data_IF_855237158783
#
_entry.id   IF_855237158783
#
_cell.length_a   1.000
_cell.length_b   1.000
_cell.length_c   1.000
_cell.angle_alpha   90.00
_cell.angle_beta   90.00
_cell.angle_gamma   90.00
#
_symmetry.space_group_name_H-M   'P 1'
#
loop_
_entity.id
_entity.type
_entity.pdbx_description
1 polymer ?
#
# COMPACT_ATOMS: atom_id res chain seq x y z
N UNK A 1 -1.41 -10.07 -20.47
CA UNK A 1 -2.17 -9.77 -20.34
C UNK A 1 -2.57 -10.51 -18.54
N UNK A 2 -2.72 -9.85 -17.40
CA UNK A 2 -3.39 -10.49 -16.36
C UNK A 2 -4.61 -10.06 -16.26
N UNK A 3 -5.72 -10.47 -15.65
CA UNK A 3 -7.27 -10.01 -15.51
C UNK A 3 -7.49 -10.34 -13.97
N UNK A 4 -6.65 -10.44 -13.38
CA UNK A 4 -6.20 -10.51 -11.55
C UNK A 4 -4.92 -9.73 -11.25
N UNK A 5 -5.47 -9.27 -9.79
CA UNK A 5 -4.03 -8.36 -9.09
C UNK A 5 -3.26 -10.24 -8.76
N UNK A 6 -2.05 -9.82 -8.21
CA UNK A 6 -0.67 -10.17 -7.58
C UNK A 6 -0.67 -9.67 -6.44
N UNK A 7 0.04 -10.63 -6.03
CA UNK A 7 0.80 -9.78 -4.26
C UNK A 7 2.28 -9.42 -5.19
N UNK A 8 2.58 -10.17 -6.03
CA UNK A 8 4.31 -10.41 -7.05
C UNK A 8 4.19 -11.24 -8.01
N UNK A 9 4.89 -10.61 -8.52
CA UNK A 9 4.55 -10.83 -10.07
C UNK A 9 5.59 -12.23 -10.11
N UNK A 10 4.96 -13.71 -11.06
CA UNK A 10 5.48 -14.43 -10.57
C UNK A 10 6.92 -14.39 -11.95
N UNK A 11 8.16 -15.10 -11.35
CA UNK A 11 8.99 -15.12 -12.23
C UNK A 11 8.69 -16.45 -13.61
N UNK A 12 7.90 -17.08 -13.20
CA UNK A 12 7.20 -18.16 -14.10
C UNK A 12 7.29 -17.72 -15.43
N UNK A 13 6.19 -16.21 -15.06
CA UNK A 13 5.67 -15.60 -16.46
C UNK A 13 7.05 -14.82 -16.84
N UNK A 14 7.39 -14.35 -16.58
CA UNK A 14 9.08 -13.89 -17.50
C UNK A 14 9.64 -14.80 -18.56
N UNK A 15 9.99 -16.08 -17.72
CA UNK A 15 10.02 -17.58 -18.42
C UNK A 15 9.20 -17.59 -19.80
N UNK A 16 8.24 -17.45 -19.82
CA UNK A 16 7.10 -18.49 -21.38
C UNK A 16 7.32 -16.81 -21.59
N UNK A 17 8.03 -15.40 -21.78
CA UNK A 17 8.17 -14.29 -23.33
C UNK A 17 9.46 -14.86 -23.27
N UNK A 18 9.40 -14.39 -24.57
CA UNK A 18 10.76 -13.77 -25.51
C UNK A 18 11.15 -12.97 -24.63
N UNK A 19 12.44 -12.61 -25.06
CA UNK A 19 13.22 -10.76 -25.12
C UNK A 19 12.39 -10.22 -25.61
N UNK A 20 11.99 -8.81 -25.32
CA UNK A 20 11.27 -7.46 -25.25
C UNK A 20 9.64 -8.02 -25.42
N UNK A 21 9.01 -8.80 -25.04
CA UNK A 21 7.65 -9.14 -24.76
C UNK A 21 7.77 -8.73 -23.46
N UNK A 22 5.57 -8.37 -23.58
CA UNK A 22 5.31 -7.61 -22.65
C UNK A 22 4.30 -8.13 -21.74
N UNK A 23 4.72 -7.83 -20.23
CA UNK A 23 3.10 -8.18 -19.20
C UNK A 23 2.52 -6.78 -18.95
N UNK A 24 0.98 -6.58 -19.13
CA UNK A 24 0.38 -5.75 -18.05
C UNK A 24 -0.50 -6.92 -17.31
N UNK A 25 -0.05 -6.11 -15.88
CA UNK A 25 -0.46 -6.71 -14.45
C UNK A 25 -0.45 -5.98 -13.81
N UNK A 26 -2.23 -5.89 -12.76
CA UNK A 26 -2.31 -5.28 -11.80
C UNK A 26 -1.22 -5.81 -10.79
N UNK A 27 -0.28 -5.32 -9.68
CA UNK A 27 0.67 -6.11 -8.49
C UNK A 27 -0.39 -4.76 -7.37
N UNK A 28 -0.28 -5.62 -6.22
CA UNK A 28 -1.23 -5.06 -5.29
C UNK A 28 -0.44 -6.06 -4.53
N UNK A 29 0.55 -4.86 -3.30
CA UNK A 29 1.09 -5.21 -2.10
C UNK A 29 0.20 -6.08 -0.90
N UNK A 30 -1.13 -5.16 -1.05
CA UNK A 30 -1.65 -5.23 0.36
C UNK A 30 -3.61 -4.43 -0.92
N UNK A 31 -4.52 -4.73 -0.30
CA UNK A 31 -5.84 -4.38 -0.51
C UNK A 31 -5.99 -2.79 -0.61
N UNK A 32 -6.25 -2.40 -1.86
CA UNK A 32 -5.90 -1.22 -2.13
C UNK A 32 -4.47 -0.01 -2.47
N UNK A 33 -3.20 -0.98 -1.96
CA UNK A 33 -1.85 -0.95 -2.16
C UNK A 33 -1.41 -1.26 -3.21
N UNK A 34 -1.93 -0.78 -5.04
CA UNK A 34 -1.25 -1.39 -5.75
C UNK A 34 -1.86 -0.43 -7.61
N UNK A 35 -1.29 -0.55 -8.44
CA UNK A 35 -1.94 -0.50 -9.80
C UNK A 35 -1.44 -1.45 -11.07
N UNK A 36 -1.89 -0.82 -12.22
CA UNK A 36 -1.48 -1.29 -13.34
C UNK A 36 -0.27 -1.18 -13.65
N UNK A 37 1.27 -2.30 -13.98
CA UNK A 37 2.13 -2.04 -14.13
C UNK A 37 3.01 -2.54 -15.66
N UNK A 38 3.18 -1.70 -16.40
CA UNK A 38 3.29 -2.32 -18.31
C UNK A 38 5.15 -2.70 -18.29
N UNK A 39 5.41 -4.42 -17.78
CA UNK A 39 6.48 -4.91 -17.79
C UNK A 39 7.02 -5.19 -19.12
N UNK A 40 8.87 -5.48 -19.17
CA UNK A 40 9.27 -5.25 -20.23
C UNK A 40 9.79 -6.59 -20.37
N UNK A 41 9.94 -7.56 -21.44
CA UNK A 41 11.00 -8.54 -20.83
C UNK A 41 12.28 -8.27 -21.63
N UNK A 42 13.51 -8.18 -20.59
CA UNK A 42 15.17 -8.11 -20.69
C UNK A 42 15.74 -9.44 -20.91
N UNK A 43 16.81 -9.52 -20.97
CA UNK A 43 17.69 -11.10 -20.84
C UNK A 43 17.79 -11.53 -19.29
N UNK A 44 17.49 -10.95 -18.29
CA UNK A 44 18.08 -11.08 -16.93
C UNK A 44 16.96 -10.49 -15.96
N UNK A 45 15.81 -9.80 -16.12
CA UNK A 45 14.92 -9.29 -15.77
C UNK A 45 13.45 -8.83 -16.35
N UNK A 46 12.16 -8.77 -15.54
CA UNK A 46 10.95 -7.87 -16.44
C UNK A 46 11.42 -6.53 -15.80
N UNK A 47 10.92 -4.89 -16.42
CA UNK A 47 11.08 -4.10 -15.60
C UNK A 47 10.40 -3.15 -16.68
N UNK A 48 9.50 -2.07 -15.90
CA UNK A 48 8.70 -1.13 -16.60
C UNK A 48 7.93 -0.34 -15.54
N UNK A 49 7.05 0.74 -16.26
CA UNK A 49 6.64 1.72 -15.23
C UNK A 49 4.94 1.28 -14.35
N UNK A 50 4.94 2.15 -13.40
CA UNK A 50 3.09 2.12 -13.39
C UNK A 50 2.60 3.09 -14.27
N UNK A 51 1.15 2.66 -15.00
CA UNK A 51 0.43 3.22 -15.89
C UNK A 51 -0.24 4.58 -15.03
N UNK A 52 -0.56 5.51 -16.17
CA UNK A 52 -0.82 6.45 -15.95
C UNK A 52 -2.27 6.70 -15.19
N UNK A 53 -3.46 5.72 -15.74
CA UNK A 53 -4.52 5.41 -15.39
C UNK A 53 -4.46 4.30 -14.02
N UNK A 54 -5.36 4.49 -13.08
CA UNK A 54 -5.76 3.72 -11.75
C UNK A 54 -6.53 2.48 -12.61
N UNK A 55 -6.06 1.56 -12.43
CA UNK A 55 -6.52 0.04 -13.01
C UNK A 55 -6.51 -0.81 -11.69
N UNK A 56 -7.66 -1.63 -11.32
CA UNK A 56 -7.65 -2.50 -10.27
C UNK A 56 -9.14 -3.89 -10.67
N UNK A 57 -8.21 -4.62 -10.11
CA UNK A 57 -8.90 -5.99 -10.67
C UNK A 57 -9.23 -6.80 -9.63
N UNK A 58 -9.89 -7.82 -9.34
CA UNK A 58 -10.04 -8.89 -8.09
C UNK A 58 -8.73 -9.51 -8.19
N UNK A 59 -8.23 -9.72 -6.59
CA UNK A 59 -6.98 -10.61 -6.61
C UNK A 59 -7.40 -11.56 -6.69
N UNK A 60 -6.08 -12.37 -7.31
CA UNK A 60 -5.80 -13.60 -7.40
C UNK A 60 -6.08 -14.55 -6.13
N UNK A 61 -7.41 -15.36 -6.51
CA UNK A 61 -7.79 -16.44 -4.64
C UNK A 61 -6.02 -17.21 -4.99
N UNK A 62 -6.08 -17.15 -3.28
CA UNK A 62 -5.58 -17.75 -3.28
C UNK A 62 -6.37 -19.22 -2.20
N UNK A 63 -5.47 -20.48 -2.38
CA UNK A 63 -6.22 -21.45 -2.02
C UNK A 63 -6.71 -21.64 -0.09
N UNK A 64 -6.05 -20.65 0.14
CA UNK A 64 -6.12 -20.52 2.14
C UNK A 64 -6.54 -19.09 2.38
N UNK A 65 -7.69 -18.36 1.44
CA UNK A 65 -8.27 -16.72 2.29
C UNK A 65 -8.78 -17.31 3.22
N UNK A 66 -8.05 -17.49 4.46
CA UNK A 66 -9.12 -17.35 5.65
C UNK A 66 -10.18 -16.51 5.94
N UNK A 67 -11.33 -16.42 6.29
CA UNK A 67 -12.54 -15.52 7.06
C UNK A 67 -11.63 -14.85 7.64
N UNK A 68 -11.79 -13.46 7.73
CA UNK A 68 -11.31 -12.61 8.36
C UNK A 68 -11.69 -12.82 9.97
N UNK A 69 -10.66 -13.02 10.28
CA UNK A 69 -10.74 -13.11 12.36
C UNK A 69 -11.32 -11.76 12.97
N UNK A 70 -12.34 -12.06 14.07
CA UNK A 70 -12.71 -11.00 14.25
C UNK A 70 -11.18 -9.98 14.69
N UNK A 71 -11.15 -8.44 15.32
CA UNK A 71 -10.17 -7.81 15.15
C UNK A 71 -9.79 -8.33 16.81
N UNK A 72 -8.07 -8.60 16.83
CA UNK A 72 -8.12 -8.45 18.72
C UNK A 72 -8.26 -6.99 18.95
N UNK A 73 -8.46 -7.35 20.29
CA UNK A 73 -8.32 -6.68 21.16
C UNK A 73 -7.49 -5.54 21.29
N UNK A 74 -7.97 -4.50 21.28
CA UNK A 74 -7.28 -3.04 21.61
C UNK A 74 -6.60 -3.21 22.74
N UNK A 75 -5.23 -2.85 22.35
CA UNK A 75 -4.12 -2.29 23.62
C UNK A 75 -4.16 -1.09 24.55
N UNK A 76 -4.55 -1.36 25.51
CA UNK A 76 -5.53 -0.24 26.18
C UNK A 76 -4.70 1.08 26.85
N UNK A 77 -3.54 0.82 26.54
CA UNK A 77 -2.03 1.95 26.21
C UNK A 77 -1.74 3.09 25.21
N UNK A 78 -2.52 4.53 25.49
CA UNK A 78 -2.66 4.99 23.99
C UNK A 78 -1.96 6.35 24.04
N UNK A 79 -1.28 6.64 23.11
CA UNK A 79 -0.99 7.84 22.58
C UNK A 79 -2.16 8.73 22.05
N UNK A 80 -1.72 9.98 21.67
CA UNK A 80 -2.18 11.06 21.29
C UNK A 80 -2.04 11.90 20.79
N UNK A 81 -1.63 12.74 19.46
CA UNK A 81 -1.21 13.14 18.28
C UNK A 81 -1.85 13.92 17.38
N UNK A 82 -0.98 15.02 16.60
CA UNK A 82 -1.57 15.56 15.37
C UNK A 82 -1.16 15.19 14.32
N UNK A 83 -1.63 15.69 13.27
CA UNK A 83 -1.10 14.87 11.63
C UNK A 83 -1.77 16.18 11.04
N UNK A 84 -0.69 16.20 9.48
CA UNK A 84 -1.49 17.27 8.51
C UNK A 84 -1.63 15.98 7.37
N UNK A 85 -1.57 14.20 7.72
CA UNK A 85 -2.04 13.57 6.45
C UNK A 85 -3.37 13.01 6.66
N UNK A 86 -3.81 13.13 5.37
CA UNK A 86 -5.93 13.01 5.48
C UNK A 86 -5.66 11.56 6.01
N UNK A 87 -7.41 11.73 6.47
CA UNK A 87 -8.13 10.58 7.30
C UNK A 87 -8.06 9.23 6.53
N UNK A 88 -8.06 9.12 5.34
CA UNK A 88 -8.38 7.99 4.12
C UNK A 88 -7.41 7.98 3.35
N UNK A 89 -5.63 8.07 3.23
CA UNK A 89 -4.84 7.96 2.43
C UNK A 89 -5.06 6.34 1.24
N UNK A 90 -5.44 5.69 1.64
CA UNK A 90 -6.13 4.55 1.26
C UNK A 90 -6.93 4.80 -0.02
N UNK A 91 -7.86 5.74 0.06
CA UNK A 91 -8.50 6.00 -1.22
C UNK A 91 -8.15 7.57 -1.58
N UNK A 92 -7.63 8.37 -0.66
CA UNK A 92 -7.81 9.85 -1.41
C UNK A 92 -5.91 10.01 -2.16
N UNK A 93 -5.29 9.17 -1.95
CA UNK A 93 -3.75 9.52 -1.51
C UNK A 93 -3.16 7.91 -1.67
N UNK A 94 -3.46 7.15 -2.88
CA UNK A 94 -3.28 5.64 -2.98
C UNK A 94 -1.42 5.47 -3.46
N UNK A 95 -0.55 6.40 -3.78
CA UNK A 95 1.06 6.50 -4.02
C UNK A 95 1.21 6.22 -2.46
N UNK A 96 0.55 7.13 -1.93
CA UNK A 96 1.53 7.24 -0.18
C UNK A 96 0.63 6.00 0.59
N UNK A 97 -0.10 5.31 0.21
CA UNK A 97 -0.80 4.03 0.99
C UNK A 97 0.21 2.91 0.35
N UNK A 98 0.64 3.14 -1.12
CA UNK A 98 1.15 2.05 -1.37
C UNK A 98 2.67 1.77 -0.28
N UNK A 99 3.50 3.22 -0.79
CA UNK A 99 4.41 3.77 -0.09
C UNK A 99 4.06 3.45 1.31
N UNK A 100 3.37 3.27 2.20
CA UNK A 100 3.79 2.83 4.07
C UNK A 100 3.68 1.34 3.74
N UNK A 101 3.68 0.71 2.52
CA UNK A 101 3.91 -0.60 2.51
C UNK A 101 5.06 -0.75 2.75
N UNK A 102 6.33 -0.15 2.39
CA UNK A 102 7.66 -0.25 2.33
C UNK A 102 8.32 0.45 3.40
N UNK A 103 7.36 1.20 4.03
CA UNK A 103 7.65 2.02 5.53
C UNK A 103 7.72 1.67 6.78
N UNK A 104 7.51 0.21 6.36
CA UNK A 104 7.39 -1.27 7.62
C UNK A 104 5.96 -1.30 8.30
N UNK A 105 4.53 -0.81 7.46
CA UNK A 105 3.61 -0.88 7.76
C UNK A 105 3.54 -2.56 7.57
N UNK A 106 2.77 -3.51 8.72
CA UNK A 106 2.23 -4.49 8.78
C UNK A 106 1.88 -5.18 7.19
N UNK A 107 1.83 -6.31 7.02
CA UNK A 107 0.96 -6.98 5.73
C UNK A 107 -0.21 -7.34 6.67
N UNK A 108 -1.50 -7.26 6.45
CA UNK A 108 -2.88 -7.61 7.55
C UNK A 108 -3.22 -6.43 8.20
N UNK A 109 -3.15 -5.13 7.66
CA UNK A 109 -3.80 -4.27 8.14
C UNK A 109 -5.09 -4.23 7.75
N UNK A 110 -5.96 -3.95 9.09
CA UNK A 110 -7.09 -3.68 8.79
C UNK A 110 -7.70 -2.13 8.53
N UNK A 111 -8.67 -1.87 7.33
CA UNK A 111 -8.67 -0.32 7.04
C UNK A 111 -10.29 -0.45 7.72
N UNK A 112 -10.71 1.15 8.17
CA UNK A 112 -12.50 1.06 7.95
C UNK A 112 -12.68 2.45 8.49
N UNK A 113 -13.90 2.55 8.89
CA UNK A 113 -14.76 3.85 9.59
C UNK A 113 -15.22 3.46 11.23
N UNK A 114 -15.37 3.98 12.12
CA UNK A 114 -16.36 4.40 12.88
C UNK A 114 -17.37 4.85 12.65
N UNK A 115 -18.60 4.86 12.85
CA UNK A 115 -19.52 5.03 12.38
C UNK A 115 -20.29 5.38 13.56
N UNK A 116 -21.25 7.28 13.89
CA UNK A 116 -21.89 7.23 14.92
C UNK A 116 -23.09 6.46 15.19
N UNK A 117 -23.37 5.54 15.85
CA UNK A 117 -24.29 5.09 16.06
C UNK A 117 -25.53 5.72 15.69
N UNK A 118 -26.50 6.61 15.88
CA UNK A 118 -27.53 7.23 15.68
C UNK A 118 -27.71 7.76 14.67
N UNK A 119 -26.84 8.47 13.97
CA UNK A 119 -26.58 9.26 12.64
C UNK A 119 -26.30 8.32 11.18
N UNK A 120 -25.52 7.54 11.65
CA UNK A 120 -24.64 6.22 10.93
C UNK A 120 -23.85 7.30 10.34
N UNK A 121 -23.15 8.40 10.68
CA UNK A 121 -22.06 9.15 9.58
C UNK A 121 -20.79 8.80 10.13
N UNK A 122 -19.91 8.81 9.30
CA UNK A 122 -18.54 8.27 9.52
C UNK A 122 -17.77 9.31 10.73
N UNK A 123 -17.08 9.44 11.79
CA UNK A 123 -16.66 9.78 12.45
C UNK A 123 -15.36 9.90 12.70
N UNK A 124 -14.73 8.43 12.30
CA UNK A 124 -12.98 8.18 12.41
C UNK A 124 -12.82 7.63 11.48
N UNK A 125 -11.58 7.68 10.54
CA UNK A 125 -11.13 6.31 10.24
C UNK A 125 -10.42 5.53 11.41
N UNK A 126 -9.95 3.92 10.92
CA UNK A 126 -9.05 3.18 11.85
C UNK A 126 -8.32 2.30 10.93
N UNK A 127 -7.20 2.00 11.74
CA UNK A 127 -6.01 1.21 11.35
C UNK A 127 -6.24 0.10 12.59
N UNK A 128 -6.14 -1.30 12.33
CA UNK A 128 -5.75 -2.31 13.39
C UNK A 128 -4.63 -3.30 12.35
N UNK A 129 -4.19 -3.71 13.26
CA UNK A 129 -2.63 -4.74 12.93
C UNK A 129 -2.69 -6.40 13.79
N UNK A 130 -2.71 -7.23 13.74
CA UNK A 130 -3.02 -8.69 14.14
C UNK A 130 -2.36 -8.92 15.40
N UNK A 131 -1.02 -7.49 15.92
CA UNK A 131 -0.36 -7.63 16.62
C UNK A 131 -1.21 -6.56 18.07
N UNK A 132 -2.46 -6.38 17.57
CA UNK A 132 -3.21 -5.50 18.46
C UNK A 132 -3.16 -3.83 18.74
N UNK A 133 -2.35 -3.54 17.43
CA UNK A 133 -1.53 -2.47 17.05
C UNK A 133 -2.67 -1.53 16.42
N UNK A 134 -2.97 -0.43 16.96
CA UNK A 134 -4.48 0.13 16.07
C UNK A 134 -3.86 1.49 16.19
N UNK A 135 -4.72 2.39 15.08
CA UNK A 135 -4.87 3.85 14.89
C UNK A 135 -5.79 4.61 14.52
N UNK A 136 -6.64 5.46 15.66
CA UNK A 136 -8.07 6.04 14.54
C UNK A 136 -7.41 7.69 14.36
N UNK A 137 -8.07 8.14 13.30
CA UNK A 137 -7.63 9.62 13.00
C UNK A 137 -9.03 10.02 12.72
N UNK A 138 -9.52 11.58 13.42
CA UNK A 138 -10.38 12.28 13.44
C UNK A 138 -10.94 12.52 11.73
N UNK A 139 -11.91 12.45 11.07
CA UNK A 139 -12.34 13.09 9.77
C UNK A 139 -12.24 14.72 9.73
N UNK A 140 -12.43 15.24 10.85
CA UNK A 140 -12.64 16.89 10.96
C UNK A 140 -11.08 17.07 11.27
N UNK A 141 -10.52 18.00 10.35
CA UNK A 141 -9.35 19.05 10.77
C UNK A 141 -10.01 19.78 11.50
N UNK A 142 -8.96 20.30 12.25
CA UNK A 142 -8.37 21.93 13.04
C UNK A 142 -7.15 22.20 12.34
N UNK A 143 -7.28 23.45 11.92
CA UNK A 143 -6.59 24.34 11.21
C UNK A 143 -5.54 23.66 10.54
N UNK A 144 -6.02 22.47 9.70
CA UNK A 144 -5.54 22.16 8.48
C UNK A 144 -4.66 20.50 9.46
N UNK A 145 -4.49 19.98 10.65
CA UNK A 145 -4.72 19.10 11.54
C UNK A 145 -5.42 18.59 12.20
N UNK A 146 -4.97 17.10 12.04
CA UNK A 146 -6.10 15.70 12.35
C UNK A 146 -5.50 15.29 13.66
N UNK A 147 -6.44 15.32 14.46
CA UNK A 147 -6.35 14.42 15.55
C UNK A 147 -6.30 12.75 15.51
N UNK A 148 -4.82 12.56 16.01
CA UNK A 148 -4.37 10.80 16.06
C UNK A 148 -4.51 10.20 17.17
N UNK A 149 -5.36 8.67 17.85
CA UNK A 149 -5.48 8.49 18.85
C UNK A 149 -4.56 6.84 18.14
N UNK A 150 -3.63 6.55 19.09
CA UNK A 150 -3.10 5.11 18.99
C UNK A 150 -2.58 4.51 19.94
N UNK A 151 -2.35 3.22 19.40
CA UNK A 151 -2.35 2.28 20.78
C UNK A 151 -1.51 1.12 19.86
N UNK A 152 -1.08 0.45 21.06
CA UNK A 152 -0.56 -0.95 20.47
C UNK A 152 1.09 -1.05 19.98
N UNK A 153 1.91 -2.35 20.48
CA UNK A 153 3.64 -2.34 20.14
C UNK A 153 4.17 -1.92 18.43
N UNK A 154 2.78 -1.66 17.67
CA UNK A 154 3.25 -0.82 16.26
C UNK A 154 2.63 0.15 15.77
N UNK A 155 3.97 1.82 15.70
CA UNK A 155 3.16 2.61 15.56
C UNK A 155 2.63 2.48 13.98
N UNK A 156 0.80 2.14 13.58
CA UNK A 156 0.91 1.82 12.53
C UNK A 156 0.66 3.52 11.91
N UNK A 157 0.19 4.32 12.13
CA UNK A 157 0.11 6.32 12.00
C UNK A 157 1.96 6.25 11.22
N UNK A 158 2.84 6.02 12.40
CA UNK A 158 4.30 6.26 11.97
C UNK A 158 4.79 6.11 10.55
N UNK A 159 4.20 4.65 10.13
CA UNK A 159 4.65 4.32 8.26
C UNK A 159 4.03 5.23 7.41
N UNK A 160 2.52 5.69 7.91
CA UNK A 160 1.85 6.60 6.84
C UNK A 160 2.87 8.03 6.49
N UNK A 161 3.24 7.92 7.94
CA UNK A 161 3.47 9.67 8.23
C UNK A 161 4.95 9.48 6.78
N UNK A 162 6.12 8.59 7.16
CA UNK A 162 7.08 8.32 6.81
C UNK A 162 6.72 7.98 5.62
N UNK A 163 5.48 7.51 4.77
CA UNK A 163 5.72 7.58 3.31
C UNK A 163 5.36 8.74 2.64
N UNK A 164 4.40 9.72 3.52
CA UNK A 164 4.05 11.03 3.52
C UNK A 164 5.10 11.58 2.85
N UNK A 165 6.44 11.53 3.86
CA UNK A 165 7.84 12.57 3.68
C UNK A 165 8.50 12.04 2.53
N UNK A 166 8.48 10.46 2.24
CA UNK A 166 8.93 10.26 0.93
C UNK A 166 8.48 10.61 -0.27
N UNK A 167 7.23 10.46 -0.38
CA UNK A 167 6.20 11.48 -1.51
C UNK A 167 6.79 12.52 -1.37
N UNK A 168 6.45 13.25 -0.69
CA UNK A 168 7.64 14.98 -0.16
C UNK A 168 8.40 14.83 -0.94
N UNK A 169 9.25 14.48 -0.37
CA UNK A 169 11.13 14.22 -0.84
C UNK A 169 11.29 14.14 -2.47
N UNK A 170 10.30 13.11 -2.90
CA UNK A 170 10.43 13.04 -4.32
C UNK A 170 9.30 13.84 -5.26
N UNK A 171 9.27 15.02 -4.47
CA UNK A 171 8.02 15.98 -5.25
C UNK A 171 6.78 15.72 -5.89
N UNK A 172 6.22 15.16 -4.99
CA UNK A 172 5.29 14.33 -5.14
C UNK A 172 4.41 13.39 -6.07
N UNK A 173 5.12 12.35 -6.34
CA UNK A 173 5.80 11.71 -8.13
C UNK A 173 4.50 11.33 -7.86
N UNK A 174 3.66 11.16 -9.46
CA UNK A 174 2.66 10.24 -10.22
C UNK A 174 2.92 8.56 -9.74
N UNK A 175 1.92 7.97 -10.44
CA UNK A 175 2.20 6.40 -11.31
C UNK A 175 3.21 6.36 -11.96
N UNK A 176 3.63 7.10 -12.89
CA UNK A 176 3.84 7.17 -13.93
C UNK A 176 5.72 7.54 -13.24
N UNK A 177 6.13 8.19 -13.01
CA UNK A 177 7.29 7.67 -12.00
C UNK A 177 7.97 6.49 -11.16
N UNK A 178 6.45 5.88 -10.44
CA UNK A 178 7.11 4.85 -9.97
C UNK A 178 7.06 3.48 -10.75
N UNK A 179 8.43 2.78 -10.75
CA UNK A 179 8.24 1.37 -11.61
C UNK A 179 8.90 0.19 -10.92
N UNK A 180 8.72 -0.94 -11.43
CA UNK A 180 9.53 -2.44 -10.85
C UNK A 180 10.30 -3.22 -11.58
N UNK A 181 11.34 -3.24 -10.91
CA UNK A 181 12.30 -4.01 -11.33
C UNK A 181 12.11 -6.00 -10.81
N UNK A 182 12.06 -6.97 -11.61
CA UNK A 182 11.81 -8.17 -10.92
C UNK A 182 12.66 -9.30 -11.98
N UNK A 183 13.36 -9.25 -11.24
CA UNK A 183 14.24 -10.55 -11.34
C UNK A 183 14.06 -12.19 -10.82
N UNK A 184 14.71 -13.32 -11.01
CA UNK A 184 14.04 -14.72 -10.63
C UNK A 184 14.04 -14.00 -9.59
N UNK A 185 14.96 -13.97 -7.85
CA UNK A 185 15.28 -13.70 -6.81
C UNK A 185 14.51 -12.61 -5.91
N UNK A 186 14.60 -12.01 -6.29
CA UNK A 186 13.41 -9.88 -6.20
C UNK A 186 12.91 -9.42 -7.18
N UNK A 187 11.73 -8.97 -6.04
CA UNK A 187 10.84 -8.05 -6.81
C UNK A 187 11.10 -6.49 -6.60
N UNK A 188 11.56 -5.36 -6.98
CA UNK A 188 11.56 -3.54 -6.13
C UNK A 188 10.88 -2.78 -7.09
N UNK A 189 10.96 -1.65 -5.75
CA UNK A 189 9.75 -0.71 -6.60
C UNK A 189 10.94 0.53 -6.56
N UNK A 190 11.04 1.01 -7.31
CA UNK A 190 11.47 2.72 -7.80
C UNK A 190 10.62 4.11 -8.13
N UNK A 191 11.20 4.73 -8.09
CA UNK A 191 10.88 6.25 -8.23
C UNK A 191 12.01 6.36 -9.21
N UNK A 192 11.84 7.04 -10.27
CA UNK A 192 12.05 7.70 -10.93
C UNK A 192 12.93 6.69 -11.90
N UNK A 193 13.71 5.74 -11.69
CA UNK A 193 15.10 4.88 -11.87
C UNK A 193 15.15 3.92 -11.19
N UNK A 194 15.53 2.62 -11.94
CA UNK A 194 15.68 1.32 -11.31
C UNK A 194 17.27 1.83 -10.37
N UNK A 195 17.98 2.45 -10.75
CA UNK A 195 19.38 2.54 -9.99
C UNK A 195 19.19 3.69 -8.86
N UNK A 196 18.13 4.25 -8.57
CA UNK A 196 17.92 5.28 -7.76
C UNK A 196 17.41 4.68 -6.43
N UNK A 197 16.51 5.79 -5.97
CA UNK A 197 15.72 5.34 -4.74
C UNK A 197 14.53 3.96 -4.53
N UNK A 198 15.22 3.00 -3.94
CA UNK A 198 14.19 1.96 -4.37
C UNK A 198 13.97 0.90 -3.13
N UNK A 199 13.05 0.82 -2.94
CA UNK A 199 12.74 -0.69 -1.94
C UNK A 199 12.56 -2.10 -1.93
N UNK A 200 12.88 -2.91 -1.40
CA UNK A 200 12.49 -4.59 -1.71
C UNK A 200 10.73 -4.33 -1.70
N UNK A 201 10.41 -5.47 -2.59
CA UNK A 201 8.81 -5.42 -2.53
C UNK A 201 8.62 -6.38 -1.36
N UNK A 202 7.93 -6.05 -0.54
CA UNK A 202 7.22 -7.05 1.08
C UNK A 202 6.77 -8.73 0.34
N UNK A 203 6.95 -9.03 1.07
CA UNK A 203 6.29 -10.84 1.32
C UNK A 203 4.92 -10.97 0.82
#
# INVERSE_FOLDING_TARGET
IATCSVPTVPWAWAEQLGVGGKILVDVKVAPEAGNLVLLHRHPDRLEGRFTTRWGSFMTMRRRNDKASASPPPRSAHTRRRRTTIPPHPWWNHRIGWLLAQFQGLPADVHIGMHLDPDTRAPTTSFLSAPDGSWATVSLTSNHGHYDVIEGGPTALWDSLERAHQVWLEHEQPDWTRLGLTITPDRQRLWIDTPDGTSWPWPP
#
